data_IF_947077308816
#
_entry.id   IF_947077308816
#
_cell.length_a   1.000
_cell.length_b   1.000
_cell.length_c   1.000
_cell.angle_alpha   90.00
_cell.angle_beta   90.00
_cell.angle_gamma   90.00
#
_symmetry.space_group_name_H-M   'P 1'
#
loop_
_entity.id
_entity.type
_entity.pdbx_description
1 polymer ?
#
# COMPACT_ATOMS: atom_id res chain seq x y z
N UNK A 1 -8.34 -20.35 -17.94
CA UNK A 1 -7.24 -20.29 -18.52
C UNK A 1 -7.30 -18.74 -18.69
N UNK A 2 -7.05 -18.12 -18.01
CA UNK A 2 -7.36 -16.11 -17.80
C UNK A 2 -5.81 -15.94 -18.46
N UNK A 3 -5.82 -15.08 -19.67
CA UNK A 3 -4.24 -15.27 -20.71
C UNK A 3 -3.14 -14.40 -19.71
N UNK A 4 -2.10 -14.93 -20.14
CA UNK A 4 -0.80 -14.10 -19.62
C UNK A 4 -0.67 -12.31 -20.05
N UNK A 5 -1.38 -12.41 -21.28
CA UNK A 5 -1.84 -11.18 -21.82
C UNK A 5 -2.49 -9.87 -20.88
N UNK A 6 -3.60 -10.33 -19.71
CA UNK A 6 -4.58 -9.80 -18.99
C UNK A 6 -3.67 -9.58 -17.63
N UNK A 7 -2.63 -10.37 -17.48
CA UNK A 7 -2.06 -9.91 -16.15
C UNK A 7 -0.51 -9.13 -16.30
N UNK A 8 -0.07 -9.15 -17.06
CA UNK A 8 0.48 -8.66 -18.22
C UNK A 8 -0.25 -6.97 -18.16
N UNK A 9 -0.89 -6.78 -18.76
CA UNK A 9 -1.32 -5.68 -18.46
C UNK A 9 -1.85 -4.81 -17.27
N UNK A 10 -2.34 -5.83 -16.26
CA UNK A 10 -2.82 -5.69 -14.80
C UNK A 10 -1.01 -4.76 -14.67
N UNK A 11 -0.40 -5.38 -14.10
CA UNK A 11 1.07 -5.43 -13.90
C UNK A 11 1.58 -3.83 -14.37
N UNK A 12 0.82 -3.44 -15.85
CA UNK A 12 1.75 -2.58 -16.14
C UNK A 12 0.76 -1.32 -15.43
N UNK A 13 -0.66 -1.53 -15.18
CA UNK A 13 -1.57 -0.48 -14.41
C UNK A 13 -0.61 0.08 -13.08
N UNK A 14 -0.45 -1.51 -12.43
CA UNK A 14 -0.14 -1.42 -11.33
C UNK A 14 1.47 -0.24 -11.16
N UNK A 15 2.23 -1.13 -12.26
CA UNK A 15 3.55 -0.02 -12.26
C UNK A 15 3.16 1.44 -12.56
N UNK A 16 2.36 2.01 -13.68
CA UNK A 16 1.95 2.69 -13.48
C UNK A 16 1.58 3.51 -12.41
N UNK A 17 0.86 3.42 -11.40
CA UNK A 17 0.45 3.63 -10.59
C UNK A 17 1.18 4.21 -9.37
N UNK A 18 2.36 3.33 -8.94
CA UNK A 18 3.56 3.13 -8.66
C UNK A 18 4.20 4.89 -8.65
N UNK A 19 4.55 4.75 -10.37
CA UNK A 19 5.31 6.04 -10.97
C UNK A 19 4.61 7.19 -10.35
N UNK A 20 3.59 7.29 -10.63
CA UNK A 20 2.63 8.52 -10.37
C UNK A 20 2.36 8.88 -8.58
N UNK A 21 2.44 7.74 -8.33
CA UNK A 21 2.81 8.07 -6.75
C UNK A 21 4.16 8.44 -6.25
N UNK A 22 5.07 8.28 -7.04
CA UNK A 22 6.56 9.08 -7.00
C UNK A 22 7.82 7.84 -6.88
N UNK A 23 7.11 7.20 -6.78
CA UNK A 23 7.94 6.02 -6.70
C UNK A 23 8.54 5.46 -8.00
N UNK A 24 10.03 4.88 -8.29
CA UNK A 24 11.11 4.98 -9.06
C UNK A 24 10.62 2.94 -9.33
N UNK A 25 10.52 2.72 -10.46
CA UNK A 25 9.62 1.12 -10.51
C UNK A 25 11.34 0.84 -10.89
N UNK A 26 11.56 -0.64 -10.14
CA UNK A 26 13.56 -1.04 -10.41
C UNK A 26 12.50 -2.71 -11.31
N UNK A 27 11.18 -3.25 -10.77
CA UNK A 27 11.40 -4.79 -11.51
C UNK A 27 9.83 -4.65 -11.29
N UNK A 28 9.43 -5.73 -11.93
CA UNK A 28 7.89 -6.22 -11.84
C UNK A 28 8.42 -7.98 -11.86
N UNK A 29 7.83 -8.57 -11.11
CA UNK A 29 7.16 -9.96 -10.77
C UNK A 29 6.05 -10.31 -10.82
N UNK A 30 5.94 -10.47 -12.15
CA UNK A 30 4.86 -11.05 -12.73
C UNK A 30 3.80 -12.28 -12.07
N UNK A 31 4.72 -13.20 -11.66
CA UNK A 31 4.62 -14.53 -10.73
C UNK A 31 4.13 -14.19 -9.41
N UNK A 32 4.15 -13.04 -8.99
CA UNK A 32 3.85 -12.82 -7.32
C UNK A 32 2.98 -11.49 -7.44
N UNK A 33 2.75 -10.74 -8.41
CA UNK A 33 1.58 -9.60 -8.70
C UNK A 33 2.13 -8.39 -7.99
N UNK A 34 3.41 -8.18 -7.98
CA UNK A 34 3.98 -7.66 -7.81
C UNK A 34 4.83 -6.39 -8.20
N UNK A 35 5.70 -5.26 -7.78
CA UNK A 35 6.21 -4.19 -8.77
C UNK A 35 7.40 -3.85 -7.21
N UNK A 36 8.29 -4.27 -7.23
CA UNK A 36 9.36 -3.39 -7.22
C UNK A 36 9.90 -1.96 -7.26
N UNK A 37 9.95 -1.08 -5.87
CA UNK A 37 10.18 0.57 -6.50
C UNK A 37 11.03 0.95 -5.20
N UNK A 38 11.32 1.51 -5.72
CA UNK A 38 12.36 2.82 -4.97
C UNK A 38 11.76 3.93 -4.68
N UNK A 39 11.89 4.58 -3.13
CA UNK A 39 11.64 5.61 -3.38
C UNK A 39 12.68 6.98 -2.58
N UNK A 40 12.32 8.19 -2.94
CA UNK A 40 13.72 9.43 -3.07
C UNK A 40 13.74 9.21 -1.24
N UNK A 41 13.08 9.32 -0.20
CA UNK A 41 12.96 9.74 0.93
C UNK A 41 14.24 8.15 1.53
N UNK A 42 13.98 6.84 0.68
CA UNK A 42 14.69 5.85 1.26
C UNK A 42 15.42 5.24 0.14
N UNK A 43 16.30 5.28 -0.06
CA UNK A 43 17.48 5.14 -1.79
C UNK A 43 17.56 3.90 -1.61
N UNK A 44 17.84 3.30 -0.53
CA UNK A 44 18.60 1.80 -0.37
C UNK A 44 17.77 0.83 0.37
N UNK A 45 16.20 1.32 0.01
CA UNK A 45 14.89 0.42 0.81
C UNK A 45 14.01 0.13 -0.53
N UNK A 46 13.86 -0.77 -0.82
CA UNK A 46 12.91 -1.57 -1.82
C UNK A 46 11.78 -1.59 -0.98
N UNK A 47 10.69 -1.08 -1.81
CA UNK A 47 9.21 -1.16 -1.54
C UNK A 47 8.79 -1.86 -2.30
N UNK A 48 8.01 -2.92 -2.32
CA UNK A 48 7.47 -4.20 -2.85
C UNK A 48 5.52 -3.97 -2.60
N UNK A 49 5.28 -3.02 -3.75
CA UNK A 49 3.96 -2.96 -4.45
C UNK A 49 3.03 -4.66 -4.56
N UNK A 50 2.14 -4.72 -4.15
CA UNK A 50 1.60 -5.47 -4.61
C UNK A 50 -0.31 -5.49 -4.50
N UNK A 51 -0.59 -6.16 -5.57
CA UNK A 51 -2.04 -5.81 -5.80
C UNK A 51 -2.67 -7.49 -6.88
N UNK A 52 -3.39 -7.68 -5.96
CA UNK A 52 -4.72 -9.08 -7.02
C UNK A 52 -4.94 -8.66 -7.88
N UNK A 53 -5.04 -9.08 -9.21
CA UNK A 53 -5.40 -8.60 -10.49
C UNK A 53 -7.06 -8.59 -10.43
N UNK A 54 -7.45 -9.04 -10.26
CA UNK A 54 -8.94 -9.09 -9.93
C UNK A 54 -9.66 -7.75 -9.02
N UNK A 55 -8.76 -7.73 -8.21
CA UNK A 55 -9.10 -6.36 -6.50
C UNK A 55 -8.56 -4.85 -7.53
N UNK A 56 -6.96 -5.09 -7.99
CA UNK A 56 -6.70 -3.53 -9.05
C UNK A 56 -7.32 -3.48 -9.98
N UNK A 57 -8.38 -4.32 -11.17
CA UNK A 57 -9.39 -3.75 -11.93
C UNK A 57 -10.63 -3.66 -10.67
N UNK A 58 -10.89 -3.84 -9.91
CA UNK A 58 -12.11 -3.71 -9.21
C UNK A 58 -12.17 -2.34 -8.58
N UNK A 59 -10.83 -1.98 -8.18
CA UNK A 59 -10.21 -0.59 -7.57
C UNK A 59 -10.66 0.50 -8.22
N UNK A 60 -9.86 0.20 -10.08
CA UNK A 60 -9.63 0.61 -10.55
C UNK A 60 -10.92 1.35 -11.76
N UNK A 61 -12.03 0.25 -11.31
CA UNK A 61 -13.44 0.33 -12.03
C UNK A 61 -14.37 1.03 -10.85
N UNK A 62 -13.72 1.14 -10.01
CA UNK A 62 -15.24 1.68 -8.43
C UNK A 62 -14.31 3.17 -8.83
N UNK A 63 -12.78 3.94 -8.60
CA UNK A 63 -12.18 4.77 -8.91
C UNK A 63 -12.63 5.64 -10.10
N UNK A 64 -13.08 4.95 -11.14
CA UNK A 64 -13.64 5.59 -12.36
C UNK A 64 -15.20 6.06 -12.30
N UNK A 65 -16.18 5.18 -11.79
CA UNK A 65 -17.27 5.37 -11.32
C UNK A 65 -17.12 6.80 -10.17
N UNK A 66 -16.67 6.78 -9.48
CA UNK A 66 -16.42 8.21 -8.61
C UNK A 66 -16.40 9.07 -9.74
N UNK A 67 -15.02 8.88 -10.07
CA UNK A 67 -14.62 10.42 -10.99
C UNK A 67 -15.62 10.47 -12.20
N UNK A 68 -16.89 9.98 -12.74
CA UNK A 68 -17.36 10.13 -13.44
C UNK A 68 -19.00 10.60 -12.19
N UNK A 69 -18.84 10.49 -11.47
CA UNK A 69 -20.36 10.98 -10.50
C UNK A 69 -19.58 12.05 -9.78
N UNK A 70 -18.40 12.34 -9.55
CA UNK A 70 -17.83 13.60 -8.59
C UNK A 70 -17.36 14.76 -9.74
N UNK A 71 -16.87 14.37 -10.68
CA UNK A 71 -15.86 15.35 -11.81
C UNK A 71 -16.47 15.17 -12.99
N UNK A 72 -18.05 15.49 -13.33
CA UNK A 72 -18.25 15.24 -14.64
C UNK A 72 -17.83 15.72 -15.96
N UNK A 73 -16.69 15.22 -17.27
CA UNK A 73 -16.06 15.35 -18.52
C UNK A 73 -14.90 15.03 -17.79
N UNK A 74 -14.21 14.62 -16.85
CA UNK A 74 -13.08 14.30 -16.53
C UNK A 74 -12.68 12.95 -17.38
N UNK A 75 -11.68 12.58 -17.72
CA UNK A 75 -11.14 11.42 -18.41
C UNK A 75 -11.46 10.23 -17.06
N UNK A 76 -12.34 9.17 -16.82
CA UNK A 76 -12.23 8.29 -15.95
C UNK A 76 -11.19 7.35 -15.74
N UNK A 77 -10.79 7.08 -16.78
CA UNK A 77 -9.53 5.89 -16.47
C UNK A 77 -8.20 6.74 -15.67
N UNK A 78 -7.68 7.77 -16.40
CA UNK A 78 -6.95 8.87 -15.79
C UNK A 78 -7.21 9.36 -14.27
N UNK A 79 -8.08 9.77 -14.43
CA UNK A 79 -8.43 9.93 -12.79
C UNK A 79 -8.85 8.87 -11.96
N UNK A 80 -9.12 7.49 -11.96
CA UNK A 80 -8.98 6.45 -11.46
C UNK A 80 -7.47 5.82 -10.73
N UNK A 81 -6.67 5.77 -11.99
CA UNK A 81 -5.17 6.13 -11.89
C UNK A 81 -4.47 6.97 -10.84
N UNK A 82 -4.90 8.05 -11.22
CA UNK A 82 -4.53 9.31 -10.10
C UNK A 82 -5.04 9.51 -8.57
N UNK A 83 -6.43 8.72 -8.61
CA UNK A 83 -6.77 8.75 -7.32
C UNK A 83 -6.35 7.62 -6.29
N UNK A 84 -5.77 6.38 -6.98
CA UNK A 84 -5.11 5.00 -6.55
C UNK A 84 -3.33 5.76 -6.32
N UNK A 85 -2.94 6.33 -7.20
CA UNK A 85 -1.66 6.91 -6.84
C UNK A 85 -1.66 7.91 -5.79
N UNK A 86 -2.69 8.81 -5.84
CA UNK A 86 -3.27 9.62 -4.48
C UNK A 86 -2.87 8.55 -3.06
N UNK A 87 -3.90 8.31 -2.91
CA UNK A 87 -3.80 7.03 -2.14
C UNK A 87 -2.41 6.57 -1.74
N UNK A 88 -1.91 5.51 -2.58
CA UNK A 88 -0.71 4.59 -2.17
C UNK A 88 0.41 6.18 -1.79
N UNK A 89 0.84 7.14 -2.63
CA UNK A 89 1.60 7.84 -2.03
C UNK A 89 1.03 8.54 -0.33
N UNK A 90 0.00 9.03 -0.33
CA UNK A 90 -0.55 9.18 0.99
C UNK A 90 -0.34 8.58 2.02
N UNK A 91 -0.29 7.08 1.93
CA UNK A 91 -0.28 5.85 2.83
C UNK A 91 1.50 5.72 3.07
N UNK A 92 1.75 5.88 1.97
CA UNK A 92 3.67 5.84 1.94
C UNK A 92 4.42 7.12 3.05
N UNK A 93 3.40 7.96 2.70
CA UNK A 93 4.07 9.24 3.33
C UNK A 93 3.45 9.26 4.81
N UNK A 94 2.62 8.93 5.21
CA UNK A 94 2.42 8.56 6.97
C UNK A 94 3.25 8.05 7.73
N UNK A 95 3.99 7.13 7.26
CA UNK A 95 4.78 6.67 7.80
C UNK A 95 6.31 6.92 8.19
N UNK A 96 6.86 7.09 8.97
CA UNK A 96 8.47 7.36 9.90
C UNK A 96 9.52 6.28 9.37
N UNK A 97 9.29 5.08 9.18
CA UNK A 97 10.35 4.15 8.56
C UNK A 97 9.66 3.30 7.58
N UNK A 98 10.87 3.05 6.86
CA UNK A 98 10.71 2.35 5.26
C UNK A 98 10.31 1.46 5.40
N UNK A 99 8.76 1.32 4.77
CA UNK A 99 8.16 0.52 4.43
C UNK A 99 8.83 -0.50 3.63
N UNK A 100 8.41 -1.94 3.98
CA UNK A 100 9.21 -3.10 2.82
C UNK A 100 8.03 -3.29 1.61
N UNK A 101 7.01 -3.23 2.13
CA UNK A 101 5.57 -3.62 1.45
C UNK A 101 4.56 -3.04 1.57
N UNK A 102 3.37 -2.79 0.26
CA UNK A 102 2.46 -2.21 0.07
C UNK A 102 1.26 -2.79 -0.67
N UNK A 103 0.31 -3.62 -0.16
CA UNK A 103 -0.65 -4.33 -0.48
C UNK A 103 -2.35 -3.38 -0.75
N UNK A 104 -2.60 -3.58 -1.91
CA UNK A 104 -4.08 -3.21 -2.19
C UNK A 104 -5.19 -4.13 -1.73
N UNK A 105 -5.52 -3.87 -0.47
CA UNK A 105 -6.42 -4.78 -0.16
C UNK A 105 -7.79 -4.69 -0.62
N UNK A 106 -8.80 -5.44 -0.52
CA UNK A 106 -10.27 -6.17 -1.29
C UNK A 106 -10.94 -5.05 -0.83
N UNK A 107 -10.83 -3.86 0.43
CA UNK A 107 -11.58 -2.76 0.70
C UNK A 107 -11.15 -1.83 -0.23
N UNK A 108 -10.13 -1.43 -1.06
CA UNK A 108 -9.54 -0.41 -1.39
C UNK A 108 -8.48 0.03 -1.02
N UNK A 109 -8.01 -0.23 0.10
CA UNK A 109 -7.45 0.30 0.69
C UNK A 109 -5.65 -0.63 0.70
N UNK A 110 -4.71 0.78 0.79
CA UNK A 110 -3.34 0.33 0.75
C UNK A 110 -3.30 -0.05 2.52
N UNK A 111 -2.80 -1.08 2.57
CA UNK A 111 -2.24 -1.93 3.88
C UNK A 111 -0.49 -1.82 3.72
N UNK A 112 0.33 -1.46 5.06
CA UNK A 112 1.36 -0.93 4.36
C UNK A 112 1.96 -1.70 5.48
N UNK A 113 3.12 -2.28 5.29
CA UNK A 113 4.12 -3.11 6.36
C UNK A 113 5.41 -2.78 6.54
N UNK A 114 4.93 -2.37 8.01
CA UNK A 114 6.79 -1.71 7.86
C UNK A 114 8.10 -3.04 7.75
N UNK A 115 9.33 -2.42 7.91
CA UNK A 115 10.39 -3.20 8.01
C UNK A 115 10.02 -3.94 9.67
N UNK A 116 10.54 -4.94 9.51
CA UNK A 116 11.00 -6.16 10.62
C UNK A 116 11.96 -5.18 10.97
N UNK A 117 11.99 -4.85 11.94
CA UNK A 117 12.62 -3.78 13.16
C UNK A 117 12.26 -3.96 14.32
N UNK A 118 11.10 -5.59 14.71
CA UNK A 118 11.30 -5.94 16.06
C UNK A 118 12.20 -7.23 16.27
N UNK A 119 13.28 -7.80 16.98
CA UNK A 119 13.60 -9.12 17.08
C UNK A 119 12.26 -8.71 18.49
N UNK A 120 11.73 -10.22 18.06
CA UNK A 120 10.94 -10.33 19.48
C UNK A 120 11.62 -10.14 20.43
N UNK A 121 11.41 -9.04 21.48
CA UNK A 121 12.24 -9.62 22.61
C UNK A 121 11.48 -10.91 22.92
N UNK A 122 12.41 -11.90 23.56
CA UNK A 122 12.12 -13.36 23.69
C UNK A 122 10.95 -13.36 24.81
N UNK A 123 9.93 -14.32 24.53
CA UNK A 123 9.26 -15.03 25.98
C UNK A 123 8.83 -13.79 26.54
N UNK A 124 8.37 -12.95 26.56
CA UNK A 124 7.45 -11.92 27.32
C UNK A 124 6.71 -12.75 28.40
N UNK A 125 7.24 -12.82 30.03
CA UNK A 125 6.87 -13.81 30.77
C UNK A 125 5.54 -13.07 30.96
N UNK A 126 4.67 -13.60 30.69
CA UNK A 126 3.18 -13.23 30.89
C UNK A 126 2.73 -12.09 31.56
N UNK A 127 1.63 -11.41 31.63
CA UNK A 127 1.44 -10.23 32.07
C UNK A 127 2.10 -9.41 33.52
N UNK A 128 3.28 -8.83 33.20
CA UNK A 128 3.50 -7.60 34.27
C UNK A 128 2.48 -7.03 34.59
N UNK A 129 1.64 -7.63 35.72
CA UNK A 129 0.69 -6.72 36.29
C UNK A 129 1.25 -5.15 36.67
N UNK A 130 -0.11 -4.65 35.93
CA UNK A 130 0.17 -2.74 36.61
C UNK A 130 -0.76 -2.93 37.54
N UNK A 131 0.15 -3.16 38.81
CA UNK A 131 -0.20 -3.15 40.30
C UNK A 131 -0.32 -1.06 39.69
N UNK A 132 -2.02 -0.51 39.90
CA UNK A 132 -1.45 1.01 39.79
C UNK A 132 -1.73 1.43 41.11
N UNK A 133 -0.81 2.20 41.03
CA UNK A 133 -0.31 3.22 42.41
C UNK A 133 -1.57 3.63 43.58
N UNK A 134 -1.53 3.15 44.74
CA UNK A 134 -2.56 3.50 45.49
C UNK A 134 -2.40 4.71 46.09
N UNK A 135 -3.64 5.86 45.60
CA UNK A 135 -3.58 7.15 46.42
C UNK A 135 -3.37 6.69 47.85
N UNK A 136 -2.30 7.38 48.38
CA UNK A 136 -2.24 7.82 49.76
C UNK A 136 -3.49 8.59 49.88
N UNK A 137 -4.42 8.24 50.60
CA UNK A 137 -5.05 9.29 51.13
C UNK A 137 -4.77 9.54 52.91
N UNK A 138 -4.04 10.46 52.73
CA UNK A 138 -3.99 11.64 53.61
C UNK A 138 -4.29 12.92 53.95
N UNK A 139 -5.30 12.71 55.00
CA UNK A 139 -6.22 14.22 55.24
C UNK A 139 -7.54 13.82 54.60
#
# INVERSE_FOLDING_TARGET
MADGHTMRVTMQKLAEICRRAGLTVTSVAEDLDEVHCVHDRWPDGVVSVAADGAVLEGALSGAAADVEYLWPGRDPEDGAMALLSTSLHAVLDARFATPTRAVLGGSLTWEVTPPEQFPQRGRSPGPAHWEAPRRDRHR
#
